data_IF_465315864849
#
_entry.id   IF_465315864849
#
_cell.length_a   1.000
_cell.length_b   1.000
_cell.length_c   1.000
_cell.angle_alpha   90.00
_cell.angle_beta   90.00
_cell.angle_gamma   90.00
#
_symmetry.space_group_name_H-M   'P 1'
#
loop_
_entity.id
_entity.type
_entity.pdbx_description
1 polymer ?
#
# COMPACT_ATOMS: atom_id res chain seq x y z
N UNK A 1 10.67 2.89 18.38
CA UNK A 1 9.96 3.81 17.71
C UNK A 1 10.17 4.79 16.60
N UNK A 2 10.56 5.56 16.76
CA UNK A 2 11.37 6.86 15.64
C UNK A 2 11.88 6.46 14.48
N UNK A 3 12.79 5.29 14.82
CA UNK A 3 13.80 4.94 13.54
C UNK A 3 12.74 4.20 12.67
N UNK A 4 11.98 2.84 13.70
CA UNK A 4 10.99 2.32 12.66
C UNK A 4 10.21 3.22 11.85
N UNK A 5 9.75 4.03 12.14
CA UNK A 5 8.54 5.01 11.18
C UNK A 5 9.53 5.74 10.34
N UNK A 6 11.07 5.64 10.12
CA UNK A 6 11.75 6.07 9.22
C UNK A 6 11.90 5.27 7.87
N UNK A 7 11.37 3.68 8.41
CA UNK A 7 11.99 2.63 7.43
C UNK A 7 10.45 1.81 6.56
N UNK A 8 9.75 2.23 7.23
CA UNK A 8 8.18 2.22 7.15
C UNK A 8 8.19 1.86 5.51
N UNK A 9 7.68 0.47 5.11
CA UNK A 9 7.64 0.38 3.64
C UNK A 9 8.49 1.25 2.88
N UNK A 10 9.80 1.04 3.23
CA UNK A 10 11.08 0.85 2.69
C UNK A 10 11.80 0.04 2.32
N UNK A 11 12.97 -0.36 0.90
CA UNK A 11 13.69 -0.98 1.24
C UNK A 11 15.26 -0.88 1.70
N UNK A 12 15.03 -0.20 3.17
CA UNK A 12 16.32 0.56 3.44
C UNK A 12 15.95 0.49 5.07
N UNK A 13 17.20 0.42 5.69
CA UNK A 13 17.80 0.30 6.92
C UNK A 13 17.83 2.13 7.75
N UNK A 14 17.63 2.03 8.59
CA UNK A 14 18.02 3.04 9.69
C UNK A 14 18.89 3.97 9.32
N UNK A 15 19.95 3.66 9.04
CA UNK A 15 20.87 4.60 8.90
C UNK A 15 20.86 4.66 7.52
N UNK A 16 20.29 4.06 6.55
CA UNK A 16 20.08 4.67 4.82
C UNK A 16 20.18 6.05 4.97
N UNK A 17 21.03 6.65 3.71
CA UNK A 17 20.25 8.67 3.26
C UNK A 17 19.13 8.45 3.29
N UNK A 18 18.15 9.07 3.62
CA UNK A 18 16.82 10.01 3.23
C UNK A 18 15.87 8.89 3.46
N UNK A 19 15.63 7.87 5.33
CA UNK A 19 14.94 7.66 6.12
C UNK A 19 14.09 8.69 6.64
N UNK A 20 14.50 10.21 6.72
CA UNK A 20 14.28 10.64 7.91
C UNK A 20 13.26 11.50 7.15
N UNK A 21 12.92 11.60 5.73
CA UNK A 21 12.52 12.05 4.76
C UNK A 21 10.89 11.19 5.25
N UNK A 22 11.12 10.06 5.16
CA UNK A 22 9.93 8.83 5.42
C UNK A 22 9.32 9.28 6.90
N UNK A 23 10.84 8.79 7.67
CA UNK A 23 9.63 9.49 9.40
C UNK A 23 8.70 10.98 8.81
N UNK A 24 9.74 12.03 8.64
CA UNK A 24 9.13 13.31 8.82
C UNK A 24 7.27 13.34 7.50
N UNK A 25 7.27 12.17 6.41
CA UNK A 25 6.14 12.25 6.03
C UNK A 25 4.67 10.79 6.42
N UNK A 26 5.27 10.20 7.15
CA UNK A 26 4.63 9.94 8.49
C UNK A 26 4.03 10.31 9.65
N UNK A 27 5.15 11.40 10.60
CA UNK A 27 4.61 12.30 10.81
C UNK A 27 3.83 13.49 10.83
N UNK A 28 3.56 13.76 9.29
CA UNK A 28 3.05 14.59 8.85
C UNK A 28 1.53 13.81 8.87
N UNK A 29 1.25 12.54 8.69
CA UNK A 29 -0.11 11.72 8.23
C UNK A 29 -0.69 11.78 9.40
N UNK A 30 0.20 10.94 10.64
CA UNK A 30 -0.15 10.42 11.87
C UNK A 30 -0.06 11.06 12.60
N UNK A 31 0.71 12.43 13.36
CA UNK A 31 1.09 12.80 14.51
C UNK A 31 -0.38 13.95 14.49
N UNK A 32 -1.32 14.02 13.68
CA UNK A 32 -1.96 15.44 13.71
C UNK A 32 -1.55 16.44 13.38
N UNK A 33 -1.03 16.82 12.40
CA UNK A 33 -0.10 17.67 11.16
C UNK A 33 -1.46 18.06 10.44
N UNK A 34 -1.07 18.92 9.42
CA UNK A 34 -1.72 19.74 8.52
C UNK A 34 -2.61 18.97 7.50
N UNK A 35 -2.71 17.42 7.39
CA UNK A 35 -3.24 16.25 7.16
C UNK A 35 -4.54 15.86 8.00
N UNK A 36 -4.53 16.00 8.96
CA UNK A 36 -5.49 15.31 9.75
C UNK A 36 -4.75 14.38 11.03
N UNK A 37 -5.90 13.56 11.55
CA UNK A 37 -5.41 12.96 12.56
C UNK A 37 -5.27 11.35 12.09
N UNK A 38 -4.77 10.32 12.05
CA UNK A 38 -5.06 8.30 12.24
C UNK A 38 -6.77 8.26 12.71
N UNK A 39 -7.21 7.59 12.29
CA UNK A 39 -8.78 7.28 12.46
C UNK A 39 -9.02 6.35 11.85
N UNK A 40 -10.07 5.27 12.49
CA UNK A 40 -10.73 4.27 12.13
C UNK A 40 -12.18 4.59 11.77
N UNK A 41 -12.14 3.93 10.71
CA UNK A 41 -13.31 3.49 9.92
C UNK A 41 -14.29 2.54 10.51
N UNK A 42 -15.55 3.22 11.15
CA UNK A 42 -16.32 2.09 11.73
C UNK A 42 -16.97 1.07 10.54
N UNK A 43 -17.11 -0.11 10.47
CA UNK A 43 -16.91 -1.18 9.63
C UNK A 43 -15.79 -1.32 8.84
N UNK A 44 -14.46 -0.90 9.13
CA UNK A 44 -13.10 -1.06 8.59
C UNK A 44 -12.97 -0.26 7.29
N UNK A 45 -12.39 -0.61 6.69
CA UNK A 45 -11.83 -0.17 4.95
C UNK A 45 -12.79 -0.42 4.21
N UNK A 46 -13.39 -1.99 4.33
CA UNK A 46 -14.88 -1.88 3.14
C UNK A 46 -16.21 -1.22 3.15
N UNK A 47 -16.26 -0.62 4.61
CA UNK A 47 -17.60 0.03 4.75
C UNK A 47 -16.71 1.57 3.91
N UNK A 48 -15.85 2.01 4.33
CA UNK A 48 -15.28 3.44 3.84
C UNK A 48 -15.05 3.33 2.16
N UNK A 49 -15.41 2.09 1.56
CA UNK A 49 -15.27 1.77 0.22
C UNK A 49 -16.61 1.68 -0.03
N UNK A 50 -17.63 0.86 0.30
CA UNK A 50 -18.77 0.71 0.11
C UNK A 50 -19.24 2.32 0.71
N UNK A 51 -19.50 3.23 0.97
CA UNK A 51 -19.73 4.62 1.07
C UNK A 51 -19.35 5.64 0.31
N UNK A 52 -17.89 5.00 0.04
CA UNK A 52 -17.75 6.04 -1.41
C UNK A 52 -18.08 5.57 -2.93
N UNK A 53 -18.17 4.49 -3.14
CA UNK A 53 -19.38 3.70 -4.05
C UNK A 53 -20.44 3.77 -3.89
N UNK A 54 -21.63 4.22 -3.06
CA UNK A 54 -22.54 4.50 -3.19
C UNK A 54 -22.73 6.39 -3.04
N UNK A 55 -22.00 6.85 -2.97
CA UNK A 55 -21.98 8.74 -2.91
C UNK A 55 -21.92 8.86 -4.45
N UNK A 56 -20.61 8.23 -5.15
CA UNK A 56 -20.29 8.10 -6.59
C UNK A 56 -21.67 7.53 -7.13
N UNK A 57 -22.07 6.56 -6.60
CA UNK A 57 -23.83 5.92 -7.80
C UNK A 57 -24.66 6.94 -7.48
N UNK A 58 -24.75 7.84 -6.38
CA UNK A 58 -25.69 8.56 -5.85
C UNK A 58 -25.56 10.03 -6.76
N UNK A 59 -24.22 10.22 -7.21
CA UNK A 59 -24.17 11.19 -8.34
C UNK A 59 -23.83 10.92 -9.61
N UNK A 60 -24.41 9.83 -10.01
CA UNK A 60 -24.77 9.33 -11.41
C UNK A 60 -23.57 8.20 -12.13
N UNK A 61 -22.78 8.02 -11.41
CA UNK A 61 -21.64 6.86 -11.43
C UNK A 61 -21.66 5.52 -11.93
N UNK A 62 -21.53 4.74 -12.58
CA UNK A 62 -21.68 3.65 -12.79
C UNK A 62 -20.35 2.72 -12.63
N UNK A 63 -20.45 1.61 -11.87
CA UNK A 63 -19.09 0.94 -11.05
C UNK A 63 -19.73 -0.76 -11.85
N UNK A 64 -18.60 -0.70 -12.31
CA UNK A 64 -18.52 -2.31 -13.52
C UNK A 64 -17.08 -3.35 -11.91
N UNK A 65 -17.61 -4.28 -12.08
CA UNK A 65 -16.75 -5.06 -11.47
C UNK A 65 -16.18 -6.16 -12.41
N UNK A 66 -15.11 -6.66 -12.36
CA UNK A 66 -15.01 -8.09 -13.17
C UNK A 66 -14.74 -7.60 -14.66
N UNK A 67 -14.35 -5.79 -14.68
CA UNK A 67 -14.42 -5.11 -15.99
C UNK A 67 -12.62 -4.79 -16.16
N UNK A 68 -11.75 -5.83 -16.03
CA UNK A 68 -10.29 -5.61 -16.45
C UNK A 68 -9.96 -5.04 -17.98
N UNK A 69 -9.26 -3.90 -17.56
CA UNK A 69 -8.95 -2.85 -18.37
C UNK A 69 -7.41 -3.65 -19.30
N UNK A 70 -7.39 -3.89 -20.37
CA UNK A 70 -5.99 -4.15 -21.05
C UNK A 70 -5.60 -3.35 -21.83
N UNK A 71 -6.61 -2.23 -22.43
CA UNK A 71 -5.63 -1.10 -22.94
C UNK A 71 -5.97 0.44 -22.53
N UNK A 72 -6.07 1.43 -22.77
CA UNK A 72 -5.76 2.71 -23.12
C UNK A 72 -5.81 2.98 -24.63
N UNK A 73 -7.60 3.32 -25.40
CA UNK A 73 -7.39 3.71 -26.54
C UNK A 73 -6.53 5.27 -26.77
N UNK A 74 -6.29 5.99 -27.76
CA UNK A 74 -5.92 7.37 -28.18
C UNK A 74 -5.06 7.43 -29.66
N UNK A 75 -5.68 8.53 -29.90
CA UNK A 75 -5.43 9.46 -31.52
C UNK A 75 -4.90 10.56 -31.07
N UNK A 76 -3.84 10.52 -31.94
CA UNK A 76 -2.86 11.95 -31.83
C UNK A 76 -2.26 12.06 -30.46
N UNK A 77 -1.91 11.33 -29.74
CA UNK A 77 -1.45 11.35 -28.09
C UNK A 77 -2.49 12.00 -27.56
N UNK A 78 -3.71 11.29 -27.51
CA UNK A 78 -4.61 11.64 -27.02
C UNK A 78 -6.09 10.56 -26.53
N UNK A 79 -6.09 10.17 -25.37
CA UNK A 79 -6.82 9.23 -24.87
C UNK A 79 -8.26 9.53 -25.50
N UNK A 80 -8.80 8.57 -25.59
CA UNK A 80 -10.22 8.34 -26.53
C UNK A 80 -11.16 7.30 -25.83
N UNK A 81 -10.60 6.59 -24.61
CA UNK A 81 -11.14 6.03 -24.19
C UNK A 81 -10.31 4.48 -23.55
N UNK A 82 -10.84 3.04 -23.28
CA UNK A 82 -10.26 2.14 -22.95
C UNK A 82 -10.88 0.58 -23.21
N UNK A 83 -10.05 -0.25 -23.40
CA UNK A 83 -10.37 -1.68 -23.48
C UNK A 83 -10.63 -2.61 -22.61
N UNK A 84 -11.70 -3.12 -22.65
CA UNK A 84 -12.10 -4.59 -21.12
C UNK A 84 -11.27 -5.88 -21.80
N UNK A 85 -10.77 -6.58 -21.00
CA UNK A 85 -10.23 -7.89 -21.67
C UNK A 85 -11.60 -8.75 -22.09
N UNK A 86 -12.82 -8.05 -22.41
CA UNK A 86 -13.89 -8.54 -22.91
C UNK A 86 -13.69 -8.15 -24.36
N UNK A 87 -12.79 -7.46 -24.82
CA UNK A 87 -12.75 -7.09 -26.27
C UNK A 87 -13.92 -5.73 -26.38
N UNK A 88 -15.23 -5.20 -25.10
CA UNK A 88 -15.12 -4.64 -25.05
C UNK A 88 -14.50 -2.90 -25.11
N UNK A 89 -14.95 -1.94 -25.82
CA UNK A 89 -14.17 -0.70 -25.72
C UNK A 89 -15.30 0.52 -25.42
N UNK A 90 -14.99 1.19 -24.59
CA UNK A 90 -15.81 2.43 -23.66
C UNK A 90 -14.89 3.80 -23.86
N UNK A 91 -15.50 4.85 -24.60
CA UNK A 91 -15.04 5.88 -25.12
C UNK A 91 -14.92 6.66 -23.89
N UNK A 92 -14.15 7.43 -23.65
CA UNK A 92 -13.93 8.58 -22.65
C UNK A 92 -12.69 9.30 -23.30
N UNK A 93 -13.49 11.26 -23.28
CA UNK A 93 -12.46 11.64 -23.04
C UNK A 93 -10.98 12.29 -22.52
N UNK A 94 -11.68 11.71 -20.84
CA UNK A 94 -10.50 11.32 -19.98
C UNK A 94 -10.54 10.34 -19.42
N UNK A 95 -9.11 10.03 -18.99
CA UNK A 95 -8.87 8.86 -18.84
C UNK A 95 -8.45 8.79 -17.03
N UNK A 96 -8.74 8.19 -15.70
CA UNK A 96 -8.23 8.74 -14.67
C UNK A 96 -7.92 7.23 -13.87
N UNK A 97 -6.48 7.35 -13.70
CA UNK A 97 -5.83 5.47 -13.48
C UNK A 97 -5.39 5.63 -12.45
N UNK A 98 -6.68 4.92 -11.18
CA UNK A 98 -5.97 4.48 -9.79
C UNK A 98 -5.36 3.51 -9.89
N UNK A 99 -4.94 2.68 -10.72
CA UNK A 99 -3.21 2.15 -11.07
C UNK A 99 -1.92 2.62 -10.24
N UNK A 100 -1.02 1.52 -10.39
CA UNK A 100 0.58 2.09 -10.22
C UNK A 100 0.70 2.55 -12.11
N UNK A 101 1.57 3.71 -11.52
CA UNK A 101 2.21 4.17 -12.68
C UNK A 101 3.07 3.01 -13.69
N UNK A 102 3.73 2.44 -13.30
CA UNK A 102 4.25 1.39 -14.44
C UNK A 102 2.72 0.58 -14.82
N UNK A 103 2.01 0.11 -14.54
CA UNK A 103 0.79 -0.88 -14.71
C UNK A 103 0.00 0.00 -16.00
N UNK A 104 -0.20 1.80 -15.36
CA UNK A 104 -0.90 2.75 -16.08
C UNK A 104 -0.16 2.70 -17.40
N UNK A 105 1.28 3.19 -17.44
CA UNK A 105 1.96 3.42 -18.67
C UNK A 105 2.24 1.84 -19.79
N UNK A 106 1.85 0.65 -18.80
CA UNK A 106 2.15 -0.95 -19.65
C UNK A 106 0.64 -1.16 -20.61
N UNK A 107 -0.53 0.14 -20.14
CA UNK A 107 -1.88 0.19 -20.85
C UNK A 107 -1.70 1.14 -21.91
N UNK A 108 -1.17 2.07 -22.30
CA UNK A 108 -0.66 2.91 -23.15
C UNK A 108 -0.03 2.03 -24.55
N UNK A 109 0.10 2.34 -25.31
CA UNK A 109 0.64 2.47 -26.77
C UNK A 109 1.98 3.23 -26.53
N UNK A 110 3.06 2.18 -26.68
CA UNK A 110 4.45 2.75 -26.34
C UNK A 110 5.14 3.67 -27.35
N UNK A 111 4.20 3.28 -28.12
CA UNK A 111 4.79 4.58 -29.59
C UNK A 111 4.33 5.90 -29.21
N UNK A 112 3.16 5.73 -28.29
CA UNK A 112 2.46 7.37 -28.20
C UNK A 112 3.10 7.82 -26.72
N UNK A 113 3.64 7.14 -25.96
CA UNK A 113 4.17 7.12 -24.74
C UNK A 113 5.54 7.45 -25.04
N UNK A 114 5.84 7.20 -25.79
CA UNK A 114 7.65 7.48 -26.78
C UNK A 114 8.37 7.02 -25.80
N UNK A 115 9.83 6.16 -26.21
CA UNK A 115 10.74 5.58 -25.39
C UNK A 115 11.44 5.66 -24.18
N UNK A 116 11.63 7.46 -23.97
CA UNK A 116 11.91 7.93 -22.79
C UNK A 116 10.96 7.74 -21.80
N UNK A 117 9.96 7.94 -21.61
CA UNK A 117 9.00 7.28 -20.77
C UNK A 117 8.90 5.88 -20.24
N UNK A 118 8.69 5.44 -21.65
CA UNK A 118 8.67 3.99 -21.15
C UNK A 118 9.70 3.57 -20.04
N UNK A 119 10.95 4.20 -20.75
CA UNK A 119 12.21 3.48 -19.87
C UNK A 119 12.38 3.93 -18.50
N UNK A 120 11.50 5.59 -18.21
CA UNK A 120 11.67 5.94 -17.03
C UNK A 120 10.62 5.03 -16.53
N UNK A 121 9.51 4.76 -16.96
CA UNK A 121 8.04 4.02 -15.96
C UNK A 121 8.59 2.61 -15.74
N UNK A 122 9.63 1.79 -16.42
CA UNK A 122 10.08 0.48 -16.02
C UNK A 122 10.94 0.84 -14.97
N UNK A 123 11.69 1.71 -14.70
CA UNK A 123 12.41 1.92 -13.30
C UNK A 123 11.89 2.64 -12.46
N UNK A 124 10.56 3.04 -12.56
CA UNK A 124 10.37 3.45 -10.63
C UNK A 124 10.74 2.03 -9.78
N UNK A 125 10.87 2.80 -8.62
CA UNK A 125 10.87 1.42 -7.49
C UNK A 125 10.10 1.02 -6.90
N UNK A 126 9.69 0.08 -7.11
CA UNK A 126 8.56 -0.70 -6.32
C UNK A 126 9.14 -2.05 -5.53
N UNK A 127 9.92 -2.58 -5.36
CA UNK A 127 9.78 -3.28 -4.78
C UNK A 127 9.01 -3.34 -3.16
N UNK A 128 8.18 -4.34 -3.24
CA UNK A 128 7.28 -4.56 -2.01
C UNK A 128 8.51 -5.41 -0.58
N UNK A 129 8.60 -4.36 0.33
CA UNK A 129 9.06 -5.17 1.36
C UNK A 129 8.42 -5.83 2.96
N UNK A 130 7.30 -5.61 2.95
CA UNK A 130 5.98 -5.99 3.95
C UNK A 130 5.39 -7.42 3.18
N UNK A 131 5.29 -8.05 3.99
CA UNK A 131 4.06 -9.02 4.35
C UNK A 131 2.82 -8.74 5.84
N UNK A 132 1.55 -8.89 4.71
CA UNK A 132 0.44 -8.46 5.94
C UNK A 132 0.52 -9.95 6.61
N UNK A 133 0.07 -10.22 8.09
CA UNK A 133 -0.50 -11.32 8.24
C UNK A 133 -1.56 -10.91 9.41
N UNK A 134 -2.83 -11.74 9.32
CA UNK A 134 -3.49 -11.55 9.83
C UNK A 134 -4.14 -12.80 10.28
N UNK A 135 -4.67 -12.37 11.78
CA UNK A 135 -4.68 -13.79 12.67
C UNK A 135 -6.66 -13.55 13.21
N UNK A 136 -7.08 -14.46 13.38
CA UNK A 136 -8.29 -14.66 14.29
C UNK A 136 -8.03 -15.57 15.79
N UNK A 137 -8.18 -14.41 16.65
CA UNK A 137 -8.30 -14.49 18.23
C UNK A 137 -9.64 -15.46 18.75
N UNK A 138 -9.05 -16.67 19.26
CA UNK A 138 -10.17 -17.05 20.47
C UNK A 138 -10.06 -16.27 21.56
N UNK A 139 -10.42 -14.98 21.59
CA UNK A 139 -10.28 -13.99 23.06
C UNK A 139 -9.35 -12.83 22.74
N UNK A 140 -9.40 -11.77 23.58
CA UNK A 140 -8.33 -11.36 23.66
C UNK A 140 -6.78 -11.43 24.02
N UNK A 141 -6.38 -10.74 23.10
CA UNK A 141 -4.64 -10.71 23.22
C UNK A 141 -4.34 -10.09 24.54
N UNK A 142 -3.51 -11.10 25.24
CA UNK A 142 -2.63 -10.52 27.18
C UNK A 142 -1.45 -9.66 26.33
N UNK A 143 -1.06 -8.31 26.42
CA UNK A 143 0.20 -7.93 26.12
C UNK A 143 0.72 -8.11 28.05
N UNK A 144 2.11 -8.47 27.60
CA UNK A 144 2.56 -7.94 29.00
C UNK A 144 2.95 -7.13 29.65
N UNK A 145 2.34 -6.45 30.76
CA UNK A 145 2.43 -4.69 31.30
C UNK A 145 1.19 -4.20 31.37
N UNK A 146 -0.04 -5.08 30.87
CA UNK A 146 -1.36 -4.40 31.06
C UNK A 146 -1.89 -2.84 30.51
N UNK A 147 -1.77 -3.06 29.39
CA UNK A 147 -1.99 -1.92 28.31
C UNK A 147 -3.13 -1.80 27.52
N UNK A 148 -4.01 -1.94 28.32
CA UNK A 148 -5.62 -2.62 27.62
C UNK A 148 -6.05 -1.65 26.80
N UNK A 149 -6.22 -0.03 27.18
CA UNK A 149 -6.61 1.11 26.53
C UNK A 149 -5.94 1.55 25.37
N UNK A 150 -4.38 1.67 25.07
CA UNK A 150 -3.81 1.57 24.35
C UNK A 150 -4.13 0.30 23.15
N UNK A 151 -4.55 -0.61 23.24
CA UNK A 151 -4.14 -1.91 22.15
C UNK A 151 -5.35 -1.51 21.28
N UNK A 152 -6.19 -0.30 21.60
CA UNK A 152 -6.94 0.28 20.25
C UNK A 152 -6.80 1.12 19.51
N UNK A 153 -4.96 1.37 19.32
CA UNK A 153 -3.88 2.34 18.80
C UNK A 153 -3.29 1.14 18.05
N UNK A 154 -2.76 2.21 17.44
CA UNK A 154 -1.32 1.31 16.79
C UNK A 154 -0.08 0.78 17.79
N UNK A 155 0.35 -0.53 17.30
CA UNK A 155 1.20 -1.01 18.40
C UNK A 155 2.82 -1.17 17.47
N UNK A 156 3.48 -1.03 17.97
CA UNK A 156 4.81 -1.32 17.29
C UNK A 156 5.73 -2.06 18.46
N UNK A 157 6.07 -3.20 17.70
CA UNK A 157 7.26 -3.94 17.63
C UNK A 157 8.25 -3.77 17.51
N UNK A 158 9.42 -3.69 18.13
CA UNK A 158 11.10 -3.51 17.94
C UNK A 158 11.86 -3.66 19.00
N UNK A 159 12.98 -3.80 18.18
CA UNK A 159 14.30 -3.64 18.96
C UNK A 159 14.77 -2.53 19.01
N UNK A 160 15.59 -2.50 19.17
CA UNK A 160 16.83 -1.13 18.65
C UNK A 160 17.22 -1.10 17.58
N UNK A 161 18.14 0.12 16.84
CA UNK A 161 18.54 0.13 15.53
C UNK A 161 19.16 -0.80 15.58
N UNK A 162 19.65 -1.21 15.60
CA UNK A 162 20.39 -2.81 15.60
C UNK A 162 19.81 -3.59 15.56
N UNK A 163 18.84 -3.66 16.00
CA UNK A 163 17.60 -5.07 15.53
C UNK A 163 17.12 -4.79 14.41
N UNK A 164 16.84 -3.67 13.71
CA UNK A 164 16.25 -2.61 12.56
C UNK A 164 17.38 -3.02 11.66
N UNK A 165 18.35 -2.91 11.57
CA UNK A 165 19.22 -3.05 10.66
C UNK A 165 19.76 -4.34 10.49
N UNK A 166 19.98 -5.39 11.42
CA UNK A 166 19.98 -6.67 11.20
C UNK A 166 18.37 -7.06 10.29
N UNK A 167 17.16 -6.45 10.94
CA UNK A 167 16.24 -7.23 9.88
C UNK A 167 16.45 -7.05 8.49
N UNK A 168 17.01 -5.28 8.00
CA UNK A 168 17.06 -5.18 6.99
C UNK A 168 18.27 -5.85 6.05
N UNK A 169 19.43 -6.59 7.09
CA UNK A 169 20.35 -7.01 6.36
C UNK A 169 19.63 -8.02 5.61
N UNK A 170 18.60 -9.17 6.20
CA UNK A 170 18.64 -10.54 5.92
C UNK A 170 17.59 -9.98 4.25
N UNK A 171 16.48 -9.23 4.55
CA UNK A 171 15.73 -8.46 3.08
C UNK A 171 17.08 -8.00 2.27
N UNK A 172 18.19 -7.26 2.28
CA UNK A 172 18.93 -7.03 1.21
C UNK A 172 19.76 -7.99 0.33
N UNK A 173 19.93 -9.15 1.47
CA UNK A 173 20.40 -10.31 0.70
C UNK A 173 19.35 -11.49 0.14
N UNK A 174 18.17 -10.82 -0.16
CA UNK A 174 17.16 -11.48 -0.79
C UNK A 174 16.07 -12.47 0.66
N UNK A 175 16.52 -12.16 1.76
CA UNK A 175 15.78 -13.17 2.75
C UNK A 175 14.94 -12.23 3.46
N UNK A 176 13.54 -12.64 3.82
CA UNK A 176 12.82 -12.46 4.83
C UNK A 176 13.08 -12.12 6.38
N UNK A 177 12.98 -11.19 6.70
CA UNK A 177 13.46 -11.28 8.42
C UNK A 177 13.68 -12.40 9.46
N UNK A 178 14.02 -12.71 10.02
CA UNK A 178 14.16 -13.91 11.05
C UNK A 178 13.21 -13.39 12.34
N UNK A 179 13.70 -11.96 12.55
CA UNK A 179 12.70 -10.96 13.78
C UNK A 179 12.22 -9.71 12.97
N UNK A 180 10.88 -9.83 12.09
CA UNK A 180 10.50 -8.94 11.92
C UNK A 180 10.08 -7.64 12.26
N UNK A 181 9.90 -6.33 12.01
CA UNK A 181 9.21 -5.32 12.59
C UNK A 181 7.97 -5.65 12.42
N UNK A 182 6.99 -5.56 13.52
CA UNK A 182 5.92 -5.48 13.62
C UNK A 182 4.81 -4.15 13.50
N UNK A 183 3.97 -3.74 13.11
CA UNK A 183 2.97 -2.80 13.08
C UNK A 183 1.73 -3.62 13.08
N UNK A 184 0.88 -3.40 14.26
CA UNK A 184 0.02 -4.41 14.94
C UNK A 184 -1.40 -3.54 14.85
N UNK A 185 -2.14 -4.21 14.60
CA UNK A 185 -4.02 -3.45 15.19
C UNK A 185 -4.90 -4.55 15.39
N UNK A 186 -5.36 -4.53 16.96
CA UNK A 186 -6.50 -5.10 16.71
C UNK A 186 -7.76 -4.36 16.37
N UNK A 187 -8.27 -3.57 15.45
CA UNK A 187 -9.57 -3.17 15.28
C UNK A 187 -11.02 -3.86 15.64
N UNK A 188 -10.76 -5.05 15.97
CA UNK A 188 -12.29 -5.40 16.94
C UNK A 188 -12.15 -5.13 18.51
N UNK A 189 -11.34 -4.42 18.72
CA UNK A 189 -11.40 -3.48 20.17
C UNK A 189 -12.04 -2.24 19.77
N UNK A 190 -11.86 -1.57 18.70
CA UNK A 190 -12.34 -0.12 18.66
C UNK A 190 -13.91 -0.53 18.17
N UNK A 191 -13.59 -1.60 16.83
CA UNK A 191 -15.26 -2.09 16.36
C UNK A 191 -15.46 -3.55 16.69
N UNK A 192 -16.00 -3.57 17.62
CA UNK A 192 -16.91 -5.38 17.89
C UNK A 192 -17.71 -5.42 16.60
N UNK A 193 -18.28 -4.60 15.68
CA UNK A 193 -18.54 -5.56 14.22
C UNK A 193 -17.64 -6.23 13.57
N UNK A 194 -16.59 -5.98 13.72
CA UNK A 194 -15.66 -6.85 12.80
C UNK A 194 -15.10 -8.03 13.04
N UNK A 195 -16.01 -8.62 13.92
CA UNK A 195 -15.77 -10.19 14.43
C UNK A 195 -17.18 -10.43 15.29
N UNK A 196 -17.47 -11.74 15.08
CA UNK A 196 -18.31 -12.40 16.31
C UNK A 196 -17.85 -12.19 17.48
N UNK A 197 -18.46 -12.28 18.45
CA UNK A 197 -18.71 -12.29 19.33
C UNK A 197 -17.49 -13.29 20.65
N UNK A 198 -16.54 -12.77 20.95
CA UNK A 198 -15.89 -13.07 21.64
C UNK A 198 -14.42 -13.84 20.35
N UNK A 199 -14.54 -13.22 19.49
CA UNK A 199 -13.76 -13.01 18.45
C UNK A 199 -12.66 -12.04 18.58
N UNK A 200 -11.34 -11.74 18.12
CA UNK A 200 -10.62 -10.57 17.56
C UNK A 200 -9.82 -10.76 16.39
N UNK A 201 -9.88 -9.83 15.46
CA UNK A 201 -8.83 -9.80 14.22
C UNK A 201 -7.47 -9.21 14.46
N UNK A 202 -6.36 -9.69 14.54
CA UNK A 202 -5.22 -9.22 14.74
C UNK A 202 -4.74 -8.77 13.58
N UNK A 203 -4.22 -7.52 13.01
CA UNK A 203 -3.74 -7.28 11.56
C UNK A 203 -2.34 -6.34 11.86
N UNK A 204 -1.11 -7.64 11.01
CA UNK A 204 0.08 -7.44 11.62
C UNK A 204 0.99 -6.94 9.96
N UNK A 205 1.34 -5.78 10.25
CA UNK A 205 2.48 -5.50 8.99
C UNK A 205 3.47 -5.82 9.62
N UNK A 206 4.36 -6.78 8.68
CA UNK A 206 5.78 -7.40 8.73
C UNK A 206 6.50 -6.66 7.63
N UNK A 207 7.47 -6.10 8.82
CA UNK A 207 8.47 -5.84 7.77
C UNK A 207 9.82 -6.69 7.52
N UNK A 208 10.39 -6.08 5.78
CA UNK A 208 11.21 -6.34 5.99
C UNK A 208 11.11 -8.14 5.15
N UNK A 209 10.00 -8.06 4.56
CA UNK A 209 9.52 -9.38 3.23
C UNK A 209 9.29 -9.26 2.50
N UNK A 210 10.63 -9.24 1.87
CA UNK A 210 11.22 -8.93 -0.25
C UNK A 210 10.45 -9.55 -0.71
N UNK A 211 9.74 -8.80 -1.92
CA UNK A 211 8.69 -9.53 -3.05
C UNK A 211 9.90 -10.61 -3.38
N UNK A 212 11.46 -10.58 -4.11
CA UNK A 212 11.92 -12.13 -4.33
C UNK A 212 12.41 -12.60 -3.25
N UNK A 213 13.01 -13.94 -2.87
CA UNK A 213 13.45 -14.44 -1.73
C UNK A 213 14.71 -15.64 -2.65
N UNK A 214 16.19 -15.38 -2.49
CA UNK A 214 17.23 -15.10 -3.02
C UNK A 214 17.20 -16.93 -2.82
N UNK A 215 17.01 -18.00 -3.76
CA UNK A 215 17.49 -19.24 -3.40
C UNK A 215 15.89 -20.24 -2.56
N UNK A 216 14.83 -19.36 -2.73
CA UNK A 216 13.62 -19.57 -2.02
C UNK A 216 12.53 -19.05 -2.89
N UNK A 217 11.31 -19.20 -2.53
CA UNK A 217 9.93 -18.61 -3.18
C UNK A 217 8.73 -18.41 -2.15
N UNK A 218 8.16 -17.19 -2.02
CA UNK A 218 6.93 -17.46 -0.79
C UNK A 218 6.00 -18.48 -0.81
N UNK A 219 6.05 -19.37 -1.55
CA UNK A 219 5.38 -20.78 -1.93
C UNK A 219 5.80 -21.36 -0.91
N UNK A 220 7.14 -21.06 -0.23
CA UNK A 220 8.09 -22.39 0.51
C UNK A 220 7.90 -21.71 1.93
N UNK A 221 8.15 -20.00 1.86
CA UNK A 221 8.65 -19.66 2.90
C UNK A 221 7.34 -19.28 3.52
N UNK A 222 6.38 -18.78 3.24
CA UNK A 222 5.13 -18.87 3.44
C UNK A 222 4.71 -19.11 5.33
N UNK A 223 4.97 -20.38 5.60
CA UNK A 223 4.12 -21.08 6.91
C UNK A 223 5.52 -20.47 7.72
N UNK A 224 6.96 -20.60 7.27
CA UNK A 224 8.07 -20.53 8.65
C UNK A 224 8.09 -18.94 8.69
N UNK A 225 7.85 -17.78 7.93
CA UNK A 225 7.49 -16.51 8.46
C UNK A 225 6.25 -16.07 9.05
N UNK A 226 5.18 -16.68 8.98
CA UNK A 226 4.07 -16.56 10.21
C UNK A 226 4.14 -16.78 11.22
N UNK A 227 5.04 -18.06 11.37
CA UNK A 227 5.65 -19.00 12.65
C UNK A 227 6.80 -17.64 13.63
N UNK A 228 7.65 -16.76 12.60
CA UNK A 228 8.29 -16.04 12.86
C UNK A 228 7.40 -15.24 13.98
N UNK A 229 6.66 -14.52 12.57
CA UNK A 229 5.71 -13.59 13.18
C UNK A 229 5.45 -13.95 14.60
N UNK A 230 4.51 -14.84 14.83
CA UNK A 230 4.29 -14.97 15.80
C UNK A 230 4.83 -15.15 17.48
N UNK A 231 6.44 -16.10 16.42
CA UNK A 231 7.02 -15.96 17.92
C UNK A 231 7.76 -14.65 18.46
N UNK A 232 7.62 -13.46 17.41
CA UNK A 232 7.72 -11.82 18.23
C UNK A 232 6.82 -11.56 18.45
N UNK A 233 5.44 -11.93 18.67
CA UNK A 233 4.30 -11.56 19.29
C UNK A 233 4.17 -12.60 20.58
N UNK A 234 4.38 -13.56 20.38
CA UNK A 234 4.02 -14.45 21.69
C UNK A 234 5.59 -13.58 23.04
N UNK A 235 6.60 -13.18 22.38
CA UNK A 235 7.46 -12.48 23.55
C UNK A 235 7.03 -11.55 23.89
N UNK A 236 5.44 -10.63 23.45
CA UNK A 236 5.37 -9.51 24.28
C UNK A 236 3.64 -9.73 24.64
N UNK A 237 3.22 -10.67 24.07
CA UNK A 237 1.89 -11.13 24.56
C UNK A 237 1.82 -12.71 24.73
N UNK A 238 2.39 -13.46 25.85
CA UNK A 238 2.05 -14.87 26.20
C UNK A 238 1.32 -15.41 25.85
N UNK A 239 1.04 -16.39 25.39
CA UNK A 239 -0.15 -17.74 25.36
C UNK A 239 -1.19 -16.76 23.95
N UNK A 240 -0.87 -16.03 23.48
CA UNK A 240 -0.93 -15.53 21.84
C UNK A 240 -1.01 -16.48 20.95
N UNK A 241 -0.28 -17.56 21.07
CA UNK A 241 -0.01 -17.96 19.60
C UNK A 241 -1.01 -19.22 20.13
N UNK A 242 -1.35 -19.90 21.06
CA UNK A 242 -2.49 -20.77 21.24
C UNK A 242 -3.80 -20.29 21.50
N UNK A 243 -4.40 -19.05 21.35
CA UNK A 243 -5.43 -18.92 20.79
C UNK A 243 -5.66 -18.45 19.47
N UNK A 244 -4.56 -18.38 18.59
CA UNK A 244 -5.22 -18.34 16.85
C UNK A 244 -5.91 -19.13 16.51
N UNK A 245 -6.67 -18.59 15.82
CA UNK A 245 -7.75 -19.68 15.45
C UNK A 245 -7.70 -20.35 13.51
N UNK A 246 -7.09 -19.12 13.34
CA UNK A 246 -6.82 -19.33 11.91
C UNK A 246 -5.56 -17.66 11.70
N UNK A 247 -4.77 -18.13 10.60
CA UNK A 247 -4.11 -17.53 10.23
C UNK A 247 -3.99 -17.05 8.67
N UNK A 248 -3.73 -16.16 8.02
CA UNK A 248 -3.33 -15.74 7.05
C UNK A 248 -2.18 -14.63 6.73
N UNK A 249 -1.35 -15.29 6.21
CA UNK A 249 -0.01 -14.27 5.67
C UNK A 249 -0.71 -13.80 4.23
N UNK A 250 -0.35 -12.96 4.00
CA UNK A 250 -0.27 -11.97 2.35
C UNK A 250 1.21 -11.60 2.15
N UNK A 251 1.57 -11.83 1.22
CA UNK A 251 2.78 -11.46 0.39
C UNK A 251 3.52 -10.64 -0.30
N UNK A 252 4.65 -9.91 -0.26
CA UNK A 252 4.31 -9.16 -1.35
C UNK A 252 4.19 -9.61 -2.58
N UNK A 253 4.67 -10.28 -3.10
CA UNK A 253 3.80 -11.86 -4.57
C UNK A 253 1.96 -11.80 -4.64
N UNK A 254 1.78 -12.33 -3.28
CA UNK A 254 0.29 -12.06 -3.15
C UNK A 254 -1.01 -10.45 -3.36
N UNK A 255 0.39 -9.46 -2.88
CA UNK A 255 -0.15 -8.29 -3.20
C UNK A 255 -0.28 -7.46 -4.34
N UNK A 256 0.71 -8.16 -5.58
CA UNK A 256 0.64 -7.39 -7.10
C UNK A 256 -0.42 -8.55 -7.50
N UNK A 257 -0.55 -9.95 -7.11
CA UNK A 257 -1.21 -10.58 -7.86
C UNK A 257 -2.72 -10.23 -7.55
N UNK A 258 -3.28 -9.84 -6.57
CA UNK A 258 -4.34 -9.41 -5.92
C UNK A 258 -5.11 -8.14 -6.14
N UNK A 259 -4.12 -7.30 -6.40
CA UNK A 259 -4.31 -5.95 -5.72
C UNK A 259 -3.83 -4.99 -7.49
N UNK A 260 -2.98 -5.72 -8.07
CA UNK A 260 -2.23 -5.25 -9.10
C UNK A 260 -1.40 -4.29 -8.79
N UNK A 261 -0.37 -4.55 -7.49
CA UNK A 261 0.56 -3.62 -6.76
C UNK A 261 1.72 -4.12 -7.27
N UNK A 262 1.85 -3.69 -8.52
CA UNK A 262 3.56 -3.61 -9.29
C UNK A 262 4.55 -3.94 -8.28
N UNK A 263 5.41 -5.08 -8.13
CA UNK A 263 6.16 -5.38 -7.11
C UNK A 263 5.94 -5.42 -5.73
N UNK A 264 4.85 -5.64 -5.72
CA UNK A 264 4.33 -5.99 -4.59
C UNK A 264 4.00 -4.36 -3.60
N UNK A 265 4.19 -3.41 -3.65
CA UNK A 265 4.45 -2.33 -2.92
C UNK A 265 3.14 -1.50 -2.74
N UNK A 266 2.53 -1.14 -1.35
CA UNK A 266 1.01 -0.92 -1.22
C UNK A 266 1.16 0.47 -0.73
N UNK A 267 2.05 1.60 -1.20
CA UNK A 267 2.06 2.73 -1.57
C UNK A 267 2.36 3.31 -3.48
N UNK A 268 2.37 1.87 -4.09
CA UNK A 268 2.89 1.71 -5.87
C UNK A 268 4.24 2.28 -5.86
N UNK A 269 4.66 2.74 -5.17
CA UNK A 269 6.18 2.96 -5.37
C UNK A 269 6.96 3.26 -3.76
N UNK A 270 8.19 3.05 -3.67
CA UNK A 270 8.46 3.27 -2.76
C UNK A 270 9.02 4.62 -2.23
N UNK A 271 8.35 5.19 -1.29
CA UNK A 271 8.95 6.56 -0.67
C UNK A 271 10.13 7.23 -0.15
N UNK A 272 10.50 6.97 -1.10
CA UNK A 272 12.57 7.02 -0.72
C UNK A 272 12.25 8.95 -0.86
N UNK A 273 13.55 9.27 -1.13
CA UNK A 273 13.51 11.01 -1.33
C UNK A 273 13.71 11.34 -2.55
N UNK A 274 14.03 10.49 -3.54
CA UNK A 274 14.25 10.58 -4.93
C UNK A 274 12.76 9.90 -5.87
N UNK A 275 11.81 9.42 -5.29
CA UNK A 275 10.65 8.85 -5.74
C UNK A 275 9.55 9.71 -4.73
N UNK A 276 9.42 11.00 -4.28
CA UNK A 276 8.84 11.42 -3.38
C UNK A 276 8.72 12.74 -3.94
N UNK A 277 7.81 13.76 -3.13
CA UNK A 277 7.49 15.12 -3.67
C UNK A 277 6.94 15.44 -5.64
N UNK A 278 8.23 16.39 -6.32
CA UNK A 278 8.16 16.92 -7.54
C UNK A 278 9.24 15.72 -8.40
N UNK A 279 9.09 14.30 -7.61
CA UNK A 279 9.90 12.81 -8.45
C UNK A 279 8.74 12.36 -8.33
N UNK A 280 7.17 12.30 -8.01
CA UNK A 280 6.48 10.97 -7.68
C UNK A 280 5.44 11.59 -8.87
N UNK A 281 4.93 10.85 -9.40
CA UNK A 281 5.39 9.37 -9.96
C UNK A 281 7.03 9.53 -10.81
N UNK A 282 6.93 10.55 -11.16
CA UNK A 282 8.09 10.87 -12.13
C UNK A 282 8.59 12.23 -12.19
N UNK A 283 9.61 12.87 -12.52
CA UNK A 283 9.67 14.36 -12.53
C UNK A 283 9.23 14.78 -13.65
N UNK A 284 8.42 15.77 -13.74
CA UNK A 284 7.60 16.20 -14.92
C UNK A 284 5.76 15.89 -14.76
N UNK A 285 6.37 14.42 -14.11
CA UNK A 285 4.70 13.82 -14.17
C UNK A 285 3.82 14.45 -12.32
N UNK A 286 4.63 14.84 -11.46
CA UNK A 286 3.92 15.05 -10.55
C UNK A 286 2.32 16.06 -10.31
N UNK A 287 2.02 17.07 -11.53
CA UNK A 287 0.59 17.35 -11.67
C UNK A 287 -0.56 16.32 -12.77
N UNK A 288 -0.33 15.10 -12.46
CA UNK A 288 -1.27 14.45 -12.12
C UNK A 288 -1.30 13.64 -13.75
N UNK A 289 -1.26 14.16 -14.86
CA UNK A 289 -1.07 13.91 -15.79
C UNK A 289 -0.20 13.19 -16.92
N UNK A 290 -0.43 12.54 -16.84
CA UNK A 290 0.57 10.83 -17.77
C UNK A 290 0.27 10.57 -18.85
N UNK A 291 2.11 10.45 -20.01
CA UNK A 291 2.22 9.90 -21.03
C UNK A 291 1.33 10.91 -22.02
N UNK A 292 0.08 11.01 -22.19
CA UNK A 292 -0.84 11.50 -23.61
C UNK A 292 -1.64 12.02 -22.75
N UNK A 293 -1.98 13.29 -23.55
CA UNK A 293 -3.17 13.80 -23.41
C UNK A 293 -4.65 12.98 -22.76
N UNK A 294 -5.30 13.91 -21.72
CA UNK A 294 -6.56 12.74 -21.54
C UNK A 294 -6.50 11.86 -20.28
N UNK A 295 -4.88 11.52 -19.90
CA UNK A 295 -4.37 10.27 -19.00
C UNK A 295 -4.33 11.62 -17.69
N UNK A 296 -4.47 10.71 -16.69
CA UNK A 296 -4.35 10.67 -15.32
C UNK A 296 -4.09 9.65 -14.31
N UNK A 297 -3.30 10.04 -13.60
CA UNK A 297 -3.07 9.04 -12.42
C UNK A 297 -3.37 9.59 -11.30
N UNK A 298 -4.69 8.83 -10.78
CA UNK A 298 -5.47 9.24 -8.76
C UNK A 298 -5.01 8.44 -7.97
N UNK A 299 -4.17 7.44 -8.32
CA UNK A 299 -3.80 6.57 -7.04
C UNK A 299 -2.68 6.62 -6.25
N UNK A 300 -2.04 5.92 -5.36
CA UNK A 300 -1.01 5.93 -4.62
C UNK A 300 0.33 6.35 -5.22
N UNK A 301 0.47 5.90 -6.35
CA UNK A 301 1.97 6.32 -7.31
C UNK A 301 1.94 7.50 -7.35
N UNK A 302 1.01 8.39 -7.55
CA UNK A 302 0.82 9.94 -7.25
C UNK A 302 1.14 10.67 -6.68
N UNK A 303 1.40 11.95 -6.63
CA UNK A 303 1.82 13.07 -5.52
C UNK A 303 -0.05 13.32 -4.65
N UNK A 304 0.14 13.66 -3.61
CA UNK A 304 1.19 13.32 -2.61
C UNK A 304 1.76 11.81 -2.21
N UNK A 305 1.37 10.83 -2.19
CA UNK A 305 2.01 9.94 -2.13
C UNK A 305 0.87 8.65 -1.72
N UNK A 306 1.18 7.55 -1.08
CA UNK A 306 0.41 6.70 -0.90
C UNK A 306 -0.28 6.52 0.28
N UNK A 307 -1.40 5.96 1.00
CA UNK A 307 -2.25 5.42 2.39
C UNK A 307 -3.57 5.92 2.09
N UNK A 308 -4.65 5.67 2.91
CA UNK A 308 -5.90 5.98 2.37
C UNK A 308 -6.10 7.91 2.88
N UNK A 309 -5.49 8.48 2.14
CA UNK A 309 -5.61 9.96 2.22
C UNK A 309 -6.97 10.60 1.48
N UNK A 310 -7.31 9.86 0.30
CA UNK A 310 -7.90 10.43 -0.85
C UNK A 310 -7.37 12.01 -1.52
N UNK A 311 -6.06 12.23 -0.94
CA UNK A 311 -5.38 13.25 -1.75
C UNK A 311 -5.01 13.11 -3.33
N UNK A 312 -4.59 12.01 -3.65
CA UNK A 312 -4.22 12.01 -5.27
C UNK A 312 -5.02 11.73 -5.99
N UNK A 313 -6.56 11.32 -5.60
CA UNK A 313 -8.02 11.27 -6.52
C UNK A 313 -8.44 13.15 -6.48
N UNK A 314 -8.25 13.56 -5.57
CA UNK A 314 -8.92 14.87 -4.94
C UNK A 314 -7.83 16.17 -5.74
N UNK A 315 -6.50 15.74 -5.50
CA UNK A 315 -6.03 16.43 -6.75
C UNK A 315 -5.86 16.25 -8.18
N UNK A 316 -6.13 15.03 -8.82
CA UNK A 316 -6.38 14.67 -9.51
C UNK A 316 -7.80 15.34 -10.53
N UNK A 317 -8.51 15.38 -9.99
CA UNK A 317 -10.02 15.85 -10.42
C UNK A 317 -10.12 17.30 -10.24
N UNK A 318 -9.47 18.37 -9.00
CA UNK A 318 -8.92 18.92 -9.80
C UNK A 318 -8.16 19.79 -10.86
N UNK A 319 -7.08 19.01 -11.08
CA UNK A 319 -6.56 19.11 -11.93
C UNK A 319 -7.35 19.18 -13.39
N UNK A 320 -8.16 17.80 -13.66
CA UNK A 320 -9.06 17.71 -14.91
C UNK A 320 -9.87 18.78 -14.86
N UNK A 321 -10.72 19.07 -13.86
CA UNK A 321 -11.86 20.11 -13.97
C UNK A 321 -10.87 21.73 -14.46
N UNK A 322 -9.57 21.73 -13.82
CA UNK A 322 -9.30 23.26 -14.12
C UNK A 322 -8.60 23.39 -15.59
N UNK A 323 -9.13 22.07 -16.55
CA UNK A 323 -9.09 21.91 -18.03
C UNK A 323 -9.68 23.09 -18.77
N UNK A 324 -9.70 23.80 -19.77
CA UNK A 324 -10.03 24.85 -20.65
C UNK A 324 -10.53 24.03 -21.24
N UNK A 325 -11.89 23.73 -21.75
CA UNK A 325 -12.05 22.54 -22.42
C UNK A 325 -11.85 23.76 -23.68
N UNK A 326 -11.08 23.75 -24.71
CA UNK A 326 -10.92 24.13 -26.16
C UNK A 326 -11.75 23.60 -26.83
#
# INVERSE_FOLDING_TARGET
>A
VIAARGITYTAMGPRSAGTTNVLLNDSAGNDGGAAGQTVFARGGPGALSDALAAAARGFGAEIRCDAGVTAVTSTEGRATGVVLAGGEEIAAGVVVSGLDPKRTAALVDPVELGPTLVWRTGNIRAPGTVAKVNLVLDGPPAFAGGVDERLHGRIVITGGIDHLDRAFDASKYGRASEEPYLEVTIPTLTDPTLAPEGRHVVSVIAQYAPFDLRGSSWNAERGAFGDRVLAVLECVAPGLTARVIERQVATPADLERHFGLTGGHPLHAEPGLDQFFAWRPLLGHARYRFGIEGLYLCGSGAHPGGGITGAPGANAARAILSRKVT
#
